data_IF_904073270326
#
_entry.id   IF_904073270326
#
_cell.length_a   1.000
_cell.length_b   1.000
_cell.length_c   1.000
_cell.angle_alpha   90.00
_cell.angle_beta   90.00
_cell.angle_gamma   90.00
#
_symmetry.space_group_name_H-M   'P 1'
#
loop_
_entity.id
_entity.type
_entity.pdbx_description
1 polymer ?
#
# COMPACT_ATOMS: atom_id res chain seq x y z
N UNK A 1 6.21 -3.56 -17.98
CA UNK A 1 5.42 -3.19 -16.68
C UNK A 1 5.52 -4.05 -15.67
N UNK A 2 6.31 -4.26 -14.47
CA UNK A 2 5.63 -4.89 -12.98
C UNK A 2 4.59 -5.63 -13.12
N UNK A 3 4.06 -6.53 -13.01
CA UNK A 3 2.63 -7.12 -12.97
C UNK A 3 2.77 -7.08 -11.38
N UNK A 4 1.87 -6.74 -10.37
CA UNK A 4 1.65 -6.70 -9.42
C UNK A 4 0.63 -7.99 -9.16
N UNK A 5 1.17 -8.56 -7.64
CA UNK A 5 -0.31 -10.05 -7.73
C UNK A 5 -1.23 -9.47 -6.85
N UNK A 6 -1.88 -10.16 -7.16
CA UNK A 6 -3.58 -10.28 -6.55
C UNK A 6 -3.61 -9.19 -4.90
N UNK A 7 -2.75 -9.67 -4.40
CA UNK A 7 -2.57 -8.60 -2.53
C UNK A 7 -2.06 -7.38 -2.94
N UNK A 8 -1.48 -7.80 -3.82
CA UNK A 8 -0.41 -5.96 -4.07
C UNK A 8 -1.79 -5.36 -4.61
N UNK A 9 -2.19 -5.86 -5.63
CA UNK A 9 -3.13 -4.77 -6.57
C UNK A 9 -4.14 -3.83 -5.74
N UNK A 10 -4.89 -5.02 -5.07
CA UNK A 10 -6.11 -4.98 -3.67
C UNK A 10 -5.69 -4.07 -2.64
N UNK A 11 -4.61 -3.81 -2.28
CA UNK A 11 -3.82 -2.81 -1.29
C UNK A 11 -4.22 -1.54 -2.11
N UNK A 12 -3.44 -1.48 -3.40
CA UNK A 12 -3.38 0.04 -3.91
C UNK A 12 -4.86 0.71 -4.42
N UNK A 13 -5.46 -0.76 -4.80
CA UNK A 13 -7.24 -0.24 -5.31
C UNK A 13 -7.63 0.47 -4.19
N UNK A 14 -7.66 -0.32 -2.49
CA UNK A 14 -8.56 -0.06 -1.68
C UNK A 14 -8.29 1.58 -1.34
N UNK A 15 -6.86 1.46 -1.76
CA UNK A 15 -6.32 3.09 -0.77
C UNK A 15 -6.87 4.16 -1.75
N UNK A 16 -6.42 4.15 -3.20
CA UNK A 16 -6.81 4.81 -4.02
C UNK A 16 -8.25 5.79 -3.83
N UNK A 17 -9.05 4.03 -3.92
CA UNK A 17 -10.69 4.20 -3.74
C UNK A 17 -10.97 5.17 -2.66
N UNK A 18 -10.18 4.41 -1.39
CA UNK A 18 -10.17 5.78 -0.02
C UNK A 18 -10.66 6.85 -0.22
N UNK A 19 -8.94 7.09 -1.28
CA UNK A 19 -8.79 9.16 -0.91
C UNK A 19 -9.59 9.62 -1.98
N UNK A 20 -10.00 8.70 -3.14
CA UNK A 20 -10.88 9.38 -3.76
C UNK A 20 -12.68 9.75 -3.13
N UNK A 21 -12.38 9.00 -2.79
CA UNK A 21 -14.55 8.74 -1.79
C UNK A 21 -14.55 9.88 -1.01
N UNK A 22 -12.99 10.46 -0.24
CA UNK A 22 -12.88 11.34 0.93
C UNK A 22 -12.57 12.36 0.62
N UNK A 23 -11.69 12.84 -0.98
CA UNK A 23 -11.03 13.52 -0.83
C UNK A 23 -9.67 14.42 -0.70
N UNK A 24 -9.19 12.96 0.35
CA UNK A 24 -7.88 13.22 1.09
C UNK A 24 -7.31 11.93 1.13
N UNK A 25 -5.77 12.70 0.91
CA UNK A 25 -4.95 11.29 1.25
C UNK A 25 -4.61 10.80 3.07
N UNK A 26 -4.87 9.32 2.45
CA UNK A 26 -5.54 8.07 3.58
C UNK A 26 -4.13 7.34 4.06
N UNK A 27 -3.95 7.16 5.69
CA UNK A 27 -3.02 6.46 5.71
C UNK A 27 -3.78 4.89 5.49
N UNK A 28 -2.75 4.37 5.30
CA UNK A 28 -2.89 2.56 4.81
C UNK A 28 -2.69 1.67 6.53
N UNK A 29 -3.15 1.77 7.11
CA UNK A 29 -3.02 1.00 8.72
C UNK A 29 -2.43 -0.81 8.22
N UNK A 30 -1.25 -0.52 8.81
CA UNK A 30 -0.20 -1.81 8.57
C UNK A 30 0.33 -1.55 10.34
N UNK A 31 0.07 -2.36 10.85
CA UNK A 31 0.37 -2.73 12.44
C UNK A 31 1.68 -3.02 12.70
N UNK A 32 2.80 -3.40 11.12
CA UNK A 32 3.87 -4.13 11.18
C UNK A 32 5.08 -3.36 10.77
N UNK A 33 5.75 -2.46 11.79
CA UNK A 33 6.84 -1.46 11.12
C UNK A 33 8.40 -2.54 11.55
N UNK A 34 8.73 -2.88 11.15
CA UNK A 34 9.82 -3.81 11.37
C UNK A 34 9.83 -4.92 12.91
N UNK A 35 8.24 -5.35 13.11
CA UNK A 35 8.45 -5.60 13.93
C UNK A 35 8.57 -7.41 13.53
N UNK A 36 9.13 -8.49 14.76
CA UNK A 36 8.97 -10.16 14.38
C UNK A 36 7.63 -10.62 14.44
N UNK A 37 7.05 -10.94 12.78
CA UNK A 37 5.88 -11.55 12.34
C UNK A 37 5.62 -12.69 13.56
N UNK A 38 6.63 -13.66 13.85
CA UNK A 38 6.72 -15.27 14.23
C UNK A 38 5.54 -15.37 15.11
N UNK A 39 4.60 -14.82 15.66
CA UNK A 39 3.31 -14.55 16.06
C UNK A 39 2.19 -14.27 15.97
N UNK A 40 2.27 -13.98 14.10
CA UNK A 40 1.47 -13.79 13.46
C UNK A 40 0.46 -14.62 12.59
N UNK A 41 -0.68 -14.61 12.10
CA UNK A 41 -0.99 -15.44 10.90
C UNK A 41 -0.42 -15.53 10.03
N UNK A 42 0.20 -16.52 9.18
CA UNK A 42 0.65 -16.64 7.81
C UNK A 42 -0.14 -15.55 6.64
N UNK A 43 -1.41 -15.70 6.94
CA UNK A 43 -2.18 -14.61 5.70
C UNK A 43 -1.73 -13.22 6.14
N UNK A 44 -1.04 -13.09 7.43
CA UNK A 44 -1.45 -11.51 8.21
C UNK A 44 0.54 -11.34 7.73
N UNK A 45 1.29 -11.96 7.81
CA UNK A 45 2.40 -11.96 7.85
C UNK A 45 2.99 -11.83 6.02
N UNK A 46 2.06 -12.49 4.84
CA UNK A 46 2.63 -12.21 3.69
C UNK A 46 2.20 -11.23 2.93
N UNK A 47 0.64 -10.98 3.50
CA UNK A 47 0.17 -9.17 3.55
C UNK A 47 1.27 -8.07 4.27
N UNK A 48 1.82 -8.55 5.02
CA UNK A 48 3.34 -7.03 5.51
C UNK A 48 4.15 -7.23 4.81
N UNK A 49 4.67 -8.45 4.24
CA UNK A 49 5.88 -8.96 2.87
C UNK A 49 5.44 -8.00 1.57
N UNK A 50 4.13 -7.84 1.40
CA UNK A 50 3.50 -7.44 -0.04
C UNK A 50 3.39 -6.10 0.13
N UNK A 51 3.32 -5.47 1.32
CA UNK A 51 3.57 -3.97 1.12
C UNK A 51 4.52 -3.67 1.25
N UNK A 52 5.55 -4.03 1.82
CA UNK A 52 6.88 -3.66 1.85
C UNK A 52 7.44 -3.95 0.21
N UNK A 53 7.26 -4.77 -0.43
CA UNK A 53 7.19 -4.78 -1.60
C UNK A 53 6.65 -3.78 -2.95
N UNK A 54 5.37 -3.06 -1.84
CA UNK A 54 5.20 -1.90 -2.94
C UNK A 54 5.69 -0.59 -2.03
N UNK A 55 6.25 -0.40 -1.00
CA UNK A 55 6.76 0.40 -0.93
C UNK A 55 8.70 0.82 -1.44
N UNK A 56 8.81 -0.27 -1.41
CA UNK A 56 10.40 -0.82 -2.18
C UNK A 56 9.83 -0.15 -4.00
N UNK A 57 8.88 -0.75 -4.30
CA UNK A 57 8.14 -0.18 -5.69
C UNK A 57 8.17 1.14 -5.93
N UNK A 58 8.09 1.89 -4.50
CA UNK A 58 7.59 3.56 -4.67
C UNK A 58 6.28 3.90 -5.13
N UNK A 59 5.02 2.73 -4.77
CA UNK A 59 4.20 2.83 -4.90
C UNK A 59 3.29 3.02 -3.48
N UNK A 60 3.83 3.01 -2.86
CA UNK A 60 3.27 3.34 -1.28
C UNK A 60 4.49 4.37 -0.59
N UNK A 61 4.76 4.75 0.08
CA UNK A 61 5.42 5.75 1.13
C UNK A 61 5.09 6.19 2.08
N UNK A 62 5.91 5.45 3.53
CA UNK A 62 5.88 5.94 4.25
C UNK A 62 6.05 7.44 5.13
N UNK A 63 7.04 7.89 4.34
CA UNK A 63 7.78 9.62 4.27
C UNK A 63 6.72 10.73 4.36
N UNK A 64 5.32 10.61 3.67
CA UNK A 64 4.50 11.63 3.01
C UNK A 64 4.63 12.33 4.37
N UNK A 65 4.26 11.20 5.58
CA UNK A 65 4.01 11.99 6.98
C UNK A 65 5.02 11.03 7.64
N UNK A 66 6.35 11.71 8.36
CA UNK A 66 7.08 10.55 8.79
C UNK A 66 6.47 10.03 10.33
N UNK A 67 5.68 11.32 10.96
CA UNK A 67 5.66 11.51 12.36
C UNK A 67 4.72 10.41 12.94
N UNK A 68 4.08 9.75 11.85
CA UNK A 68 2.56 8.91 12.35
C UNK A 68 3.13 7.78 12.10
N UNK A 69 4.19 6.90 11.56
CA UNK A 69 4.29 6.18 11.05
C UNK A 69 3.51 5.30 9.76
N UNK A 70 2.59 6.11 9.23
CA UNK A 70 1.81 4.81 8.17
C UNK A 70 2.45 4.99 7.05
N UNK A 71 1.67 4.31 6.27
CA UNK A 71 2.54 4.09 4.64
C UNK A 71 1.01 5.21 3.73
N UNK A 72 1.06 6.09 2.69
CA UNK A 72 0.34 7.08 2.20
C UNK A 72 0.85 6.29 0.28
N UNK A 73 -0.52 6.08 -0.41
CA UNK A 73 -0.60 5.66 -1.54
C UNK A 73 0.65 7.05 -2.17
N UNK A 74 0.89 6.77 -3.19
CA UNK A 74 2.25 7.87 -3.94
C UNK A 74 1.26 8.20 -5.32
N UNK A 75 1.49 9.46 -5.68
CA UNK A 75 1.37 9.56 -7.27
C UNK A 75 1.59 8.32 -8.24
N UNK A 76 2.91 7.97 -8.08
CA UNK A 76 2.87 6.84 -8.94
C UNK A 76 2.23 5.46 -9.01
N UNK A 77 1.79 5.93 -7.55
CA UNK A 77 0.64 3.93 -7.31
C UNK A 77 -0.50 4.81 -7.46
N UNK A 78 -0.81 5.81 -7.36
CA UNK A 78 -2.47 6.04 -7.77
C UNK A 78 -2.41 5.91 -9.30
N UNK A 79 -1.35 6.22 -10.36
CA UNK A 79 -1.01 6.64 -11.70
C UNK A 79 -1.49 5.15 -12.18
N UNK A 80 -0.27 4.32 -11.75
CA UNK A 80 -0.53 3.24 -11.76
C UNK A 80 -1.69 2.36 -11.78
N UNK A 81 -2.49 2.03 -10.26
CA UNK A 81 -4.12 1.79 -10.43
C UNK A 81 -4.82 2.60 -11.77
N UNK A 82 -4.55 4.03 -11.90
CA UNK A 82 -5.84 4.85 -12.81
C UNK A 82 -5.18 4.44 -14.37
N UNK A 83 -4.28 3.97 -14.63
CA UNK A 83 -3.49 3.57 -16.20
C UNK A 83 -4.60 1.80 -16.21
N UNK A 84 -5.08 1.27 -14.90
CA UNK A 84 -5.86 0.31 -15.61
C UNK A 84 -7.31 0.53 -15.67
N UNK A 85 -7.57 0.92 -14.88
CA UNK A 85 -8.86 1.65 -15.29
C UNK A 85 -9.52 2.20 -16.19
N UNK A 86 -8.76 2.44 -17.12
CA UNK A 86 -8.90 3.12 -18.41
C UNK A 86 -8.68 2.23 -19.45
N UNK A 87 -8.46 1.10 -19.28
CA UNK A 87 -8.19 0.00 -20.42
C UNK A 87 -9.57 -0.46 -20.59
#
# INVERSE_FOLDING_TARGET
>A
MKKLVKIQREILENAVASEAKNGVRKPIHVSNFGTDLSGFSKSYATYCAKMEQLVEAGFISRNIYPSDGYAYVTLAGENFINSYSNQ
#
